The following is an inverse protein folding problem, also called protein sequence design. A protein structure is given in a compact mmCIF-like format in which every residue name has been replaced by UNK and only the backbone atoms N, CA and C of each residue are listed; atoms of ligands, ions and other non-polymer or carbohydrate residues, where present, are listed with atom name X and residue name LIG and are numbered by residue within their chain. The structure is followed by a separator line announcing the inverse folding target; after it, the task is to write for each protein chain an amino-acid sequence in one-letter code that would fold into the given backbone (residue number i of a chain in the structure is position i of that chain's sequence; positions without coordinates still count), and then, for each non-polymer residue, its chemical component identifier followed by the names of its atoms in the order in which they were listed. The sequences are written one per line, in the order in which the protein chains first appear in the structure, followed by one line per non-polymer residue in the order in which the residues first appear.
data_IF_835433090302
#
_entry.id   IF_835433090302
#
_cell.length_a   1.000
_cell.length_b   1.000
_cell.length_c   1.000
_cell.angle_alpha   90.00
_cell.angle_beta   90.00
_cell.angle_gamma   90.00
#
_symmetry.space_group_name_H-M   'P 1'
#
loop_
_entity.id
_entity.type
_entity.pdbx_description
1 polymer ?
#
# COMPACT_ATOMS: atom_id res chain seq x y z
N UNK A 1 -23.91 11.65 -9.01
CA UNK A 1 -23.29 11.93 -10.07
C UNK A 1 -22.35 12.59 -9.96
N UNK A 2 -21.93 14.05 -9.19
CA UNK A 2 -21.27 14.33 -8.71
C UNK A 2 -19.23 13.51 -7.87
N UNK A 3 -20.14 12.57 -7.71
CA UNK A 3 -19.01 11.89 -6.64
C UNK A 3 -18.33 10.80 -7.54
N UNK A 4 -19.19 10.20 -8.83
CA UNK A 4 -18.67 9.42 -9.48
C UNK A 4 -17.58 9.79 -10.46
N UNK A 5 -17.41 11.00 -10.96
CA UNK A 5 -16.91 11.99 -11.72
C UNK A 5 -15.58 12.67 -10.75
N UNK A 6 -15.75 12.76 -9.75
CA UNK A 6 -14.43 12.89 -9.09
C UNK A 6 -13.77 11.55 -8.72
N UNK A 7 -13.95 10.75 -8.95
CA UNK A 7 -13.43 9.31 -8.50
C UNK A 7 -13.23 8.73 -10.13
N UNK A 8 -13.56 9.15 -11.07
CA UNK A 8 -12.91 9.16 -12.60
C UNK A 8 -11.95 9.90 -12.59
N UNK A 9 -11.42 11.14 -12.07
CA UNK A 9 -10.56 11.92 -11.95
C UNK A 9 -9.20 11.67 -11.21
N UNK A 10 -10.09 10.55 -10.07
CA UNK A 10 -8.57 10.24 -9.57
C UNK A 10 -8.08 9.21 -10.32
N UNK A 11 -8.89 7.88 -10.51
CA UNK A 11 -9.03 6.74 -11.22
C UNK A 11 -7.48 7.11 -12.32
N UNK A 12 -8.30 8.51 -13.02
CA UNK A 12 -7.36 9.16 -14.17
C UNK A 12 -5.92 9.27 -13.98
N UNK A 13 -5.67 10.22 -13.08
CA UNK A 13 -4.75 10.77 -12.37
C UNK A 13 -3.72 9.12 -12.75
N UNK A 14 -3.29 8.21 -11.42
CA UNK A 14 -3.06 6.85 -11.37
C UNK A 14 -2.67 6.41 -12.74
N UNK A 15 -3.94 6.21 -13.57
CA UNK A 15 -4.22 5.45 -14.78
C UNK A 15 -3.12 6.01 -16.12
N UNK A 16 -2.68 7.37 -15.59
CA UNK A 16 -1.92 8.32 -17.07
C UNK A 16 -0.57 8.65 -16.56
N UNK A 17 -0.35 7.98 -15.33
CA UNK A 17 1.05 8.10 -15.22
C UNK A 17 2.09 6.94 -16.34
N UNK A 18 3.00 7.40 -15.59
CA UNK A 18 4.29 6.42 -15.93
C UNK A 18 4.78 4.96 -15.00
N UNK A 19 4.66 3.96 -15.66
CA UNK A 19 4.46 2.61 -14.66
C UNK A 19 6.21 3.42 -14.02
N UNK A 20 6.20 2.77 -12.20
CA UNK A 20 7.26 2.92 -11.70
C UNK A 20 7.30 1.21 -11.34
N UNK A 21 8.89 0.87 -11.31
CA UNK A 21 9.09 -0.92 -10.95
C UNK A 21 9.16 -0.38 -9.32
N UNK A 22 9.08 -1.74 -9.29
CA UNK A 22 9.43 -2.12 -7.23
C UNK A 22 10.66 -1.50 -6.86
N UNK A 23 11.92 -1.75 -7.90
CA UNK A 23 12.99 -1.67 -7.81
C UNK A 23 13.43 0.22 -7.50
N UNK A 24 12.73 0.85 -8.45
CA UNK A 24 12.41 2.53 -8.16
C UNK A 24 11.69 3.02 -7.02
N UNK A 25 10.45 2.65 -6.80
CA UNK A 25 10.01 2.39 -5.54
C UNK A 25 10.94 2.35 -4.23
N UNK A 26 11.93 1.18 -3.96
CA UNK A 26 12.43 0.91 -3.22
C UNK A 26 13.83 1.93 -3.18
N UNK A 27 14.34 2.45 -3.75
CA UNK A 27 15.05 3.05 -4.31
C UNK A 27 14.67 4.58 -3.50
N UNK A 28 13.72 4.74 -4.12
CA UNK A 28 12.61 6.25 -4.04
C UNK A 28 12.21 6.16 -2.09
N UNK A 29 12.66 4.83 -1.27
CA UNK A 29 11.66 5.13 0.26
C UNK A 29 13.05 4.59 1.01
N UNK A 30 14.04 4.64 0.13
CA UNK A 30 15.54 3.51 0.81
C UNK A 30 15.36 2.81 1.46
N UNK A 31 14.28 1.67 1.00
CA UNK A 31 13.94 0.73 1.64
C UNK A 31 14.73 -0.24 0.85
N UNK A 32 15.55 -1.89 1.61
CA UNK A 32 15.83 -2.62 0.90
C UNK A 32 16.07 -4.10 1.74
N UNK A 33 15.55 -4.04 2.61
CA UNK A 33 15.55 -5.39 3.28
C UNK A 33 14.37 -6.07 2.72
N UNK A 34 15.14 -7.66 3.00
CA UNK A 34 14.13 -8.41 2.16
C UNK A 34 12.68 -8.42 2.50
N UNK A 35 12.54 -8.04 3.48
CA UNK A 35 11.00 -7.67 4.07
C UNK A 35 10.39 -6.89 3.75
N UNK A 36 11.20 -5.52 3.18
CA UNK A 36 10.96 -4.38 2.39
C UNK A 36 10.05 -4.88 0.82
N UNK A 37 11.34 -5.54 0.74
CA UNK A 37 11.12 -5.77 -0.72
C UNK A 37 9.49 -6.76 -0.92
N UNK A 38 9.36 -7.34 -0.13
CA UNK A 38 8.30 -8.68 0.13
C UNK A 38 6.73 -7.54 0.09
N UNK A 39 6.96 -6.40 1.29
CA UNK A 39 5.94 -5.78 1.17
C UNK A 39 5.65 -4.93 0.46
N UNK A 40 6.74 -4.07 -0.25
CA UNK A 40 6.13 -3.21 -1.49
C UNK A 40 5.31 -3.92 -2.49
N UNK A 41 5.87 -4.92 -3.04
CA UNK A 41 5.70 -6.35 -4.00
C UNK A 41 4.50 -6.43 -3.27
N UNK A 42 3.74 -6.84 -1.84
CA UNK A 42 2.52 -7.01 -1.73
C UNK A 42 1.55 -5.77 -1.56
N UNK A 43 1.61 -5.01 -1.04
CA UNK A 43 1.15 -4.18 -1.21
C UNK A 43 0.77 -3.56 -2.70
N UNK A 44 1.43 -3.02 -3.26
CA UNK A 44 1.21 -2.95 -4.81
C UNK A 44 0.29 -3.72 -5.31
N UNK A 45 0.57 -5.57 -5.35
CA UNK A 45 -0.17 -6.26 -5.99
C UNK A 45 -1.63 -6.46 -5.59
N UNK A 46 -2.04 -6.20 -4.02
CA UNK A 46 -2.97 -6.27 -3.76
C UNK A 46 -4.02 -5.17 -3.91
N UNK A 47 -3.40 -4.07 -3.58
CA UNK A 47 -4.45 -2.53 -3.13
C UNK A 47 -4.55 -2.60 -5.26
N UNK A 48 -3.53 -2.64 -6.16
CA UNK A 48 -3.84 -2.62 -7.48
C UNK A 48 -4.84 -3.63 -7.85
N UNK A 49 -4.68 -4.84 -7.16
CA UNK A 49 -5.75 -5.48 -7.84
C UNK A 49 -7.19 -5.28 -7.28
N UNK A 50 -7.72 -5.26 -6.07
CA UNK A 50 -8.89 -4.55 -5.83
C UNK A 50 -9.03 -2.86 -6.29
N UNK A 51 -8.47 -1.98 -7.13
CA UNK A 51 -8.78 -0.99 -7.40
C UNK A 51 -8.88 -1.38 -8.80
N UNK A 52 -8.41 -2.36 -9.65
CA UNK A 52 -7.99 -2.52 -10.97
C UNK A 52 -6.70 -1.83 -11.56
N UNK A 53 -6.10 -1.61 -10.90
CA UNK A 53 -4.91 -0.92 -11.54
C UNK A 53 -3.79 -1.92 -12.19
N UNK A 54 -2.76 -1.38 -12.82
CA UNK A 54 -1.24 -2.23 -12.14
C UNK A 54 -0.31 -2.12 -11.26
N UNK A 55 0.21 -2.79 -10.76
CA UNK A 55 0.62 -2.58 -9.19
C UNK A 55 1.70 -1.19 -9.79
N UNK A 56 2.47 -1.46 -11.23
CA UNK A 56 3.57 0.00 -11.15
C UNK A 56 3.02 1.31 -11.19
N UNK A 57 1.32 1.26 -10.88
CA UNK A 57 0.53 2.86 -11.22
C UNK A 57 0.44 3.16 -9.63
N UNK A 58 1.54 2.46 -8.73
CA UNK A 58 1.14 2.93 -7.25
C UNK A 58 2.61 3.31 -7.12
N UNK A 59 2.45 4.43 -6.58
CA UNK A 59 4.05 5.53 -5.88
C UNK A 59 4.00 5.10 -4.63
N UNK A 60 5.44 5.67 -3.96
CA UNK A 60 5.40 5.94 -2.60
C UNK A 60 4.92 7.30 -2.35
N UNK A 61 4.47 7.86 -2.80
CA UNK A 61 3.99 9.38 -2.33
C UNK A 61 2.38 9.62 -2.54
N UNK A 62 1.26 8.55 -3.37
CA UNK A 62 0.83 8.60 -3.45
C UNK A 62 -0.32 8.45 -1.53
N UNK A 63 -1.34 9.55 -1.62
CA UNK A 63 -1.88 9.27 -0.68
C UNK A 63 -2.97 7.94 -0.26
N UNK A 64 -2.53 7.57 0.73
CA UNK A 64 -3.13 5.98 1.16
C UNK A 64 -5.03 5.82 0.46
N UNK A 65 -5.33 7.04 1.13
CA UNK A 65 -7.10 7.16 1.00
C UNK A 65 -6.94 7.68 0.19
N UNK A 66 -6.45 8.01 -1.03
CA UNK A 66 -6.69 8.18 -2.53
C UNK A 66 -6.88 6.74 -3.32
N UNK A 67 -6.13 6.38 -2.36
CA UNK A 67 -5.91 4.75 -3.47
C UNK A 67 -7.16 4.35 -2.91
N UNK A 68 -7.63 4.29 -1.75
CA UNK A 68 -8.07 3.25 -1.29
C UNK A 68 -9.70 3.68 -1.52
N UNK A 69 -10.23 4.99 -1.81
CA UNK A 69 -11.50 5.76 -2.75
C UNK A 69 -11.63 5.85 -3.96
N UNK A 70 -10.48 4.98 -4.21
CA UNK A 70 -10.75 4.56 -6.29
C UNK A 70 -12.40 3.67 -6.28
N UNK A 71 -12.83 3.97 -7.15
CA UNK A 71 -14.48 3.14 -7.58
C UNK A 71 -13.95 1.70 -7.17
N UNK A 72 -14.51 1.38 -6.55
CA UNK A 72 -14.65 -0.46 -5.67
C UNK A 72 -15.65 -0.55 -5.20
N UNK A 73 -16.56 -1.78 -5.16
CA UNK A 73 -17.34 -2.16 -4.76
C UNK A 73 -17.02 -1.79 -2.58
N UNK A 74 -16.37 -2.81 -2.43
CA UNK A 74 -16.30 -2.54 -1.19
C UNK A 74 -14.34 -2.43 -0.57
N UNK A 75 -14.11 -1.90 0.16
CA UNK A 75 -12.49 -2.27 0.78
C UNK A 75 -12.25 -2.72 2.31
N UNK A 76 -11.50 -3.77 2.22
CA UNK A 76 -11.15 -3.64 3.79
C UNK A 76 -9.89 -3.81 4.28
N UNK A 77 -9.57 -3.49 5.37
CA UNK A 77 -8.14 -3.53 5.72
C UNK A 77 -7.45 -4.90 5.41
N UNK A 78 -8.13 -6.05 5.83
CA UNK A 78 -7.84 -7.54 6.10
C UNK A 78 -7.48 -8.25 4.41
N UNK A 79 -7.80 -7.24 3.07
CA UNK A 79 -7.77 -7.46 2.24
C UNK A 79 -6.22 -7.24 1.67
N UNK A 80 -5.48 -6.97 2.39
CA UNK A 80 -4.45 -6.30 2.14
C UNK A 80 -3.35 -7.12 3.45
N UNK A 81 -3.63 -7.44 4.59
CA UNK A 81 -3.41 -7.99 6.09
C UNK A 81 -2.85 -9.13 5.49
N UNK A 82 -3.98 -9.91 5.29
CA UNK A 82 -4.28 -11.33 5.13
C UNK A 82 -2.80 -11.84 3.87
N UNK A 83 -2.69 -11.11 3.17
CA UNK A 83 -1.96 -11.05 1.78
C UNK A 83 -0.28 -11.26 2.55
N UNK A 84 -0.18 -9.68 3.55
CA UNK A 84 0.60 -9.89 4.22
C UNK A 84 1.18 -10.47 5.32
N UNK A 85 0.83 -11.33 5.67
CA UNK A 85 0.62 -12.81 6.47
C UNK A 85 1.38 -13.77 5.97
N UNK A 86 0.90 -13.79 4.69
CA UNK A 86 1.54 -14.54 3.96
C UNK A 86 2.65 -14.95 3.50
N UNK A 87 2.92 -13.37 2.79
CA UNK A 87 4.15 -13.13 2.18
C UNK A 87 5.49 -12.88 3.22
N UNK A 88 5.06 -12.29 4.38
CA UNK A 88 5.85 -12.08 5.27
C UNK A 88 6.35 -13.36 6.34
N UNK A 89 5.46 -14.65 6.16
CA UNK A 89 5.46 -15.55 6.75
C UNK A 89 5.16 -15.64 8.33
N UNK A 90 4.60 -14.45 9.16
CA UNK A 90 4.35 -13.50 10.14
C UNK A 90 2.62 -13.65 10.43
N UNK A 91 2.77 -13.72 11.56
CA UNK A 91 1.01 -13.11 12.37
C UNK A 91 0.66 -11.83 12.50
N UNK A 92 0.43 -10.58 11.83
CA UNK A 92 -0.05 -9.69 11.83
C UNK A 92 -1.27 -9.14 12.90
N UNK A 93 -1.48 -8.46 13.89
CA UNK A 93 -2.09 -8.07 14.95
C UNK A 93 -2.48 -7.04 14.74
N UNK A 94 -3.74 -6.54 15.42
CA UNK A 94 -4.04 -5.44 15.00
C UNK A 94 -3.19 -3.66 15.27
N UNK A 95 -2.64 -4.26 16.83
CA UNK A 95 -1.41 -2.88 16.81
C UNK A 95 -0.54 -2.78 15.88
N UNK A 96 0.09 -3.69 14.58
CA UNK A 96 0.80 -3.93 13.86
C UNK A 96 0.03 -2.99 12.63
N UNK A 97 -0.83 -2.63 12.73
CA UNK A 97 -1.49 -2.17 11.49
C UNK A 97 -1.13 -0.99 11.42
N UNK A 98 -0.40 0.28 10.74
CA UNK A 98 -0.57 1.53 11.00
C UNK A 98 -1.99 2.23 10.58
N UNK A 99 -2.23 3.28 11.62
CA UNK A 99 -3.84 4.04 11.32
C UNK A 99 -3.39 4.72 9.40
N UNK A 100 -4.59 4.62 9.37
CA UNK A 100 -4.67 5.17 7.65
C UNK A 100 -6.07 5.85 7.84
N UNK A 101 -6.88 5.56 8.58
CA UNK A 101 -8.04 6.64 8.50
C UNK A 101 -8.06 8.51 9.13
N UNK A 102 -7.24 8.34 9.67
CA UNK A 102 -7.65 9.71 10.62
C UNK A 102 -6.65 10.35 10.35
N UNK A 103 -5.82 9.67 9.35
CA UNK A 103 -4.80 11.26 9.68
C UNK A 103 -4.22 10.85 7.71
N UNK A 104 -3.76 11.91 7.30
CA UNK A 104 -3.10 11.31 5.82
C UNK A 104 -1.88 10.91 5.89
N UNK A 105 -1.71 9.59 5.55
CA UNK A 105 -0.33 9.04 5.02
C UNK A 105 -0.18 8.78 3.41
N UNK A 106 1.40 8.87 3.47
CA UNK A 106 1.62 8.25 1.93
C UNK A 106 1.27 6.92 2.13
N UNK A 107 1.62 5.93 0.86
CA UNK A 107 1.81 4.39 0.63
C UNK A 107 3.00 4.32 1.09
N UNK A 108 3.90 4.90 1.07
CA UNK A 108 5.60 4.89 1.57
C UNK A 108 5.32 4.92 2.74
N UNK A 109 4.56 5.81 3.71
CA UNK A 109 4.80 5.86 4.97
C UNK A 109 3.95 5.26 5.97
N UNK A 110 2.79 4.48 5.18
CA UNK A 110 2.37 3.30 5.73
C UNK A 110 3.31 2.37 5.85
N UNK A 111 4.08 1.83 5.04
CA UNK A 111 4.76 0.90 4.61
C UNK A 111 6.24 0.61 5.41
N UNK A 112 6.58 1.75 6.06
CA UNK A 112 7.66 1.72 7.05
C UNK A 112 7.10 1.59 7.88
N UNK A 113 5.77 2.40 8.03
CA UNK A 113 5.67 2.19 9.59
C UNK A 113 5.23 1.00 10.02
N UNK A 114 4.55 0.37 8.97
CA UNK A 114 4.18 -1.09 9.31
C UNK A 114 5.51 -2.23 9.30
N UNK A 115 6.38 -1.86 8.65
CA UNK A 115 7.68 -2.54 8.73
C UNK A 115 8.15 -2.42 10.46
N UNK A 116 8.24 -1.35 10.65
CA UNK A 116 8.80 -0.69 12.00
C UNK A 116 7.90 -1.40 13.39
N UNK A 117 6.37 -1.31 12.67
CA UNK A 117 5.75 -2.18 13.98
C UNK A 117 5.94 -3.73 14.08
N UNK A 118 6.13 -4.04 13.26
CA UNK A 118 6.41 -5.45 13.24
C UNK A 118 7.98 -6.18 13.28
N UNK A 119 8.58 -5.11 13.26
CA UNK A 119 10.49 -5.36 13.62
C UNK A 119 10.23 -4.50 15.22
N UNK A 120 9.57 -4.35 15.77
CA UNK A 120 9.60 -4.28 17.39
C UNK A 120 9.46 -5.48 18.11
N UNK A 121 8.85 -6.06 17.48
CA UNK A 121 8.66 -7.73 18.65
C UNK A 121 9.74 -8.37 18.20
N UNK A 122 10.57 -8.30 17.03
CA UNK A 122 11.58 -8.99 16.68
C UNK A 122 12.83 -8.60 16.20
N UNK A 123 12.91 -7.30 16.73
CA UNK A 123 14.57 -7.00 16.39
C UNK A 123 15.50 -7.46 17.19
N UNK A 124 15.02 -8.54 17.94
CA UNK A 124 15.80 -9.29 18.81
C UNK A 124 16.59 -10.24 17.07
N UNK A 125 16.13 -10.80 16.35
CA UNK A 125 16.72 -11.06 15.55
C UNK A 125 17.57 -10.60 14.19
#
# INVERSE_FOLDING_TARGET
MHFCFNQSKNLDKFLQRPDMSDEEFLQKTQLSSEAARKTVKCCRTELSKSFRLSPEKLYPDDNFLDIINLPSPEWDMMYLVLPLEEALGIGIDEEQVPNWTTKTVTLAEWIVDFLSRCDTGKSVL
#
